data_IF_838198040980
#
_entry.id   IF_838198040980
#
_cell.length_a   1.000
_cell.length_b   1.000
_cell.length_c   1.000
_cell.angle_alpha   90.00
_cell.angle_beta   90.00
_cell.angle_gamma   90.00
#
_symmetry.space_group_name_H-M   'P 1'
#
loop_
_entity.id
_entity.type
_entity.pdbx_description
1 polymer ?
#
# COMPACT_ATOMS: atom_id res chain seq x y z
N UNK A 1 2.15 21.99 -8.01
CA UNK A 1 2.57 20.64 -7.79
C UNK A 1 2.68 21.52 -6.13
N UNK A 2 1.67 20.66 -5.72
CA UNK A 2 1.99 20.50 -4.20
C UNK A 2 2.41 19.36 -3.52
N UNK A 3 3.66 19.79 -2.84
CA UNK A 3 4.83 18.98 -2.61
C UNK A 3 4.68 19.34 -0.82
N UNK A 4 4.19 17.62 -0.65
CA UNK A 4 3.97 18.27 1.35
C UNK A 4 4.54 17.30 1.88
N UNK A 5 5.54 17.65 2.82
CA UNK A 5 6.58 16.50 3.60
C UNK A 5 5.27 16.27 4.96
N UNK A 6 5.96 15.01 5.65
CA UNK A 6 5.32 14.24 6.77
C UNK A 6 5.48 15.36 7.59
N UNK A 7 6.14 16.23 7.90
CA UNK A 7 6.86 17.26 9.21
C UNK A 7 5.70 18.49 8.88
N UNK A 8 5.14 19.28 7.64
CA UNK A 8 4.48 19.91 7.40
C UNK A 8 3.18 20.09 7.51
N UNK A 9 2.59 18.06 7.03
CA UNK A 9 1.19 17.92 7.46
C UNK A 9 1.15 18.08 9.01
N UNK A 10 1.64 17.35 9.84
CA UNK A 10 1.88 17.17 10.95
C UNK A 10 1.90 19.04 11.46
N UNK A 11 2.55 19.70 11.49
CA UNK A 11 2.80 21.30 11.99
C UNK A 11 1.32 21.47 11.34
N UNK A 12 0.61 21.87 9.99
CA UNK A 12 -0.68 22.06 9.68
C UNK A 12 -1.69 21.28 10.31
N UNK A 13 -1.92 20.14 10.38
CA UNK A 13 -2.88 19.48 11.18
C UNK A 13 -2.98 20.02 13.06
N UNK A 14 -2.30 20.32 13.48
CA UNK A 14 -2.12 21.21 14.54
C UNK A 14 -2.34 22.44 14.85
N UNK A 15 -2.15 23.22 13.62
CA UNK A 15 -2.53 24.43 13.47
C UNK A 15 -4.32 24.68 12.98
N UNK A 16 -4.59 23.80 12.42
CA UNK A 16 -6.32 23.84 11.89
C UNK A 16 -6.71 22.77 13.20
N UNK A 17 -5.92 22.28 14.41
CA UNK A 17 -6.83 21.19 14.84
C UNK A 17 -7.44 19.66 14.47
N UNK A 18 -6.95 19.34 13.21
CA UNK A 18 -7.67 18.40 12.69
C UNK A 18 -7.64 17.46 13.50
N UNK A 19 -8.68 16.50 13.26
CA UNK A 19 -8.93 15.23 13.92
C UNK A 19 -7.43 14.01 13.66
N UNK A 20 -7.12 13.55 14.53
CA UNK A 20 -5.92 12.70 14.73
C UNK A 20 -6.08 11.49 13.31
N UNK A 21 -7.28 11.13 13.05
CA UNK A 21 -7.33 9.94 11.94
C UNK A 21 -7.04 10.81 10.65
N UNK A 22 -7.29 12.41 10.33
CA UNK A 22 -7.14 12.58 9.08
C UNK A 22 -5.96 12.83 9.21
N UNK A 23 -5.01 13.46 10.27
CA UNK A 23 -3.54 13.76 10.04
C UNK A 23 -2.57 12.49 9.63
N UNK A 24 -3.21 11.46 10.43
CA UNK A 24 -2.39 9.64 10.08
C UNK A 24 -3.32 9.34 8.52
N UNK A 25 -4.38 10.08 8.39
CA UNK A 25 -4.75 9.49 6.85
C UNK A 25 -3.76 10.76 5.43
N UNK A 26 -3.61 11.57 5.96
CA UNK A 26 -2.64 12.50 5.38
C UNK A 26 -1.17 12.22 5.19
N UNK A 27 -0.62 11.84 6.44
CA UNK A 27 0.61 11.11 6.15
C UNK A 27 0.96 9.53 5.56
N UNK A 28 -0.41 8.91 5.62
CA UNK A 28 -0.38 7.79 4.68
C UNK A 28 -0.30 7.76 2.98
N UNK A 29 -1.18 8.77 3.02
CA UNK A 29 -1.32 9.56 1.38
C UNK A 29 0.31 9.59 1.12
N UNK A 30 0.85 10.49 1.60
CA UNK A 30 2.08 11.27 1.39
C UNK A 30 3.20 10.52 1.58
N UNK A 31 3.66 9.39 2.01
CA UNK A 31 4.41 8.11 2.05
C UNK A 31 3.92 7.31 1.34
N UNK A 32 2.47 7.21 0.35
CA UNK A 32 2.40 6.11 -0.59
C UNK A 32 2.61 7.21 -1.93
N UNK A 33 2.25 8.60 -1.91
CA UNK A 33 2.85 8.99 -3.09
C UNK A 33 3.88 9.35 -3.71
N UNK A 34 4.64 9.06 -2.26
CA UNK A 34 6.31 9.06 -2.53
C UNK A 34 7.00 7.44 -2.79
N UNK A 35 6.19 6.65 -2.16
CA UNK A 35 6.86 5.58 -2.80
C UNK A 35 6.41 4.79 -3.98
N UNK A 36 5.36 5.39 -4.52
CA UNK A 36 4.93 5.28 -6.03
C UNK A 36 5.48 5.49 -6.83
N UNK A 37 6.40 7.12 -6.69
CA UNK A 37 7.32 7.58 -7.17
C UNK A 37 8.72 7.18 -7.42
N UNK A 38 9.13 6.51 -5.75
CA UNK A 38 10.50 5.92 -5.82
C UNK A 38 10.46 4.87 -6.91
N UNK A 39 8.87 4.14 -6.55
CA UNK A 39 9.18 2.88 -7.65
C UNK A 39 9.60 3.23 -9.03
N UNK A 40 8.84 4.16 -9.32
CA UNK A 40 9.12 4.42 -10.94
C UNK A 40 8.86 3.79 -12.17
N UNK A 41 8.14 2.53 -11.93
CA UNK A 41 8.16 1.32 -12.62
C UNK A 41 6.59 1.11 -12.37
N UNK A 42 6.07 -0.16 -13.41
CA UNK A 42 5.19 -0.66 -12.78
C UNK A 42 5.44 -1.92 -12.04
N UNK A 43 4.47 -1.97 -11.46
CA UNK A 43 4.58 -3.46 -10.29
C UNK A 43 5.05 -4.67 -10.86
N UNK A 44 4.72 -4.81 -11.90
CA UNK A 44 4.87 -6.06 -12.95
C UNK A 44 6.67 -6.02 -12.81
N UNK A 45 7.45 -4.91 -13.44
CA UNK A 45 8.00 -4.77 -13.50
C UNK A 45 9.85 -4.97 -12.02
N UNK A 46 8.96 -5.41 -10.73
CA UNK A 46 9.54 -5.34 -9.63
C UNK A 46 8.39 -5.71 -8.85
N UNK A 47 7.68 -6.88 -8.45
CA UNK A 47 7.02 -7.36 -7.89
C UNK A 47 7.46 -7.47 -6.31
N UNK A 48 8.79 -7.27 -5.92
CA UNK A 48 9.41 -7.34 -4.58
C UNK A 48 8.84 -5.93 -4.05
N UNK A 49 9.47 -4.53 -4.95
CA UNK A 49 9.15 -3.11 -4.51
C UNK A 49 7.95 -2.97 -4.22
N UNK A 50 6.80 -3.43 -5.37
CA UNK A 50 5.51 -3.45 -4.98
C UNK A 50 4.74 -4.15 -3.94
N UNK A 51 5.80 -5.61 -3.68
CA UNK A 51 4.91 -6.19 -2.09
C UNK A 51 5.52 -5.51 -0.92
N UNK A 52 6.68 -5.11 -0.81
CA UNK A 52 7.30 -4.10 0.33
C UNK A 52 6.21 -2.70 0.12
N UNK A 53 5.80 -1.80 -0.66
CA UNK A 53 4.61 -0.88 -0.91
C UNK A 53 3.78 -1.41 -0.20
N UNK A 54 3.06 -2.17 -0.49
CA UNK A 54 2.08 -2.66 0.04
C UNK A 54 1.86 -2.92 1.58
N UNK A 55 2.79 -3.70 1.90
CA UNK A 55 4.05 -4.20 3.67
C UNK A 55 3.68 -2.99 4.24
N UNK A 56 4.20 -1.84 4.07
CA UNK A 56 4.33 -0.70 4.66
C UNK A 56 3.32 0.21 5.01
N UNK A 57 2.01 0.21 4.51
CA UNK A 57 1.37 0.49 5.11
C UNK A 57 0.37 -0.28 5.94
N UNK A 58 0.65 -0.91 6.41
CA UNK A 58 0.44 -1.56 7.56
C UNK A 58 -1.19 -2.33 7.20
N UNK A 59 -1.61 -2.33 5.95
CA UNK A 59 -2.66 -2.86 5.11
C UNK A 59 -3.11 -4.49 5.51
N UNK A 60 -2.02 -5.13 6.06
CA UNK A 60 -2.22 -6.74 7.04
C UNK A 60 -3.46 -6.40 8.06
N UNK A 61 -2.51 -5.57 8.58
CA UNK A 61 -3.00 -5.60 10.11
C UNK A 61 -4.78 -4.80 10.43
N UNK A 62 -4.58 -3.52 9.43
CA UNK A 62 -5.20 -3.02 8.84
C UNK A 62 -6.07 -2.34 7.59
N UNK A 63 -6.62 -3.83 6.94
CA UNK A 63 -7.09 -3.93 5.46
C UNK A 63 -7.77 -2.52 5.03
N UNK A 64 -9.03 -1.95 6.01
CA UNK A 64 -9.69 -1.15 5.55
C UNK A 64 -8.71 0.61 5.05
N UNK A 65 -7.83 0.63 6.17
CA UNK A 65 -6.85 1.71 5.69
C UNK A 65 -6.10 1.67 4.07
N UNK A 66 -6.13 0.62 3.86
CA UNK A 66 -5.61 0.76 2.04
C UNK A 66 -6.26 1.19 1.47
N UNK A 67 -7.86 0.11 1.40
CA UNK A 67 -8.67 1.11 0.88
C UNK A 67 -9.27 2.53 0.65
N UNK A 68 -9.27 2.94 2.12
CA UNK A 68 -9.07 4.31 1.98
C UNK A 68 -7.73 4.96 1.54
N UNK A 69 -6.69 4.69 1.81
CA UNK A 69 -5.59 5.15 1.45
C UNK A 69 -5.71 5.05 -0.34
N UNK A 70 -6.27 4.30 -0.90
CA UNK A 70 -6.19 4.13 -2.74
C UNK A 70 -7.50 5.36 -3.28
N UNK A 71 -8.63 5.35 -2.18
CA UNK A 71 -9.15 6.37 -2.23
C UNK A 71 -9.20 7.94 -2.29
N UNK A 72 -8.49 8.45 -1.38
CA UNK A 72 -7.65 9.28 -1.32
C UNK A 72 -7.10 10.05 -2.06
N UNK A 73 -5.91 8.85 -2.44
CA UNK A 73 -4.50 8.62 -3.23
C UNK A 73 -5.54 9.13 -5.20
N UNK A 74 -6.46 8.83 -5.22
CA UNK A 74 -6.84 8.58 -6.52
C UNK A 74 -7.80 10.37 -6.79
N UNK A 75 -7.89 10.91 -5.30
CA UNK A 75 -8.40 12.46 -5.25
C UNK A 75 -7.17 13.26 -5.73
N UNK A 76 -6.18 12.90 -5.27
CA UNK A 76 -5.10 13.66 -5.24
C UNK A 76 -4.15 13.30 -6.26
N UNK A 77 -4.71 12.49 -7.30
CA UNK A 77 -4.36 12.39 -8.57
C UNK A 77 -5.08 13.33 -9.40
N UNK A 78 -6.49 13.33 -9.34
CA UNK A 78 -7.67 13.72 -9.91
C UNK A 78 -7.16 15.14 -9.81
N UNK A 79 -6.81 15.79 -8.44
CA UNK A 79 -6.26 17.25 -8.34
C UNK A 79 -5.34 17.36 -9.02
N UNK A 80 -4.34 16.81 -9.41
CA UNK A 80 -3.02 17.16 -10.54
C UNK A 80 -2.82 16.54 -11.76
N UNK A 81 -4.55 16.67 -12.12
CA UNK A 81 -5.19 16.69 -13.57
C UNK A 81 -4.08 15.26 -14.09
N UNK A 82 -4.33 14.58 -13.88
CA UNK A 82 -4.29 13.14 -14.15
C UNK A 82 -5.69 12.73 -14.77
N UNK A 83 -5.56 11.67 -16.13
CA UNK A 83 -6.67 11.62 -16.89
C UNK A 83 -7.45 10.47 -15.68
N UNK A 84 -8.61 10.35 -15.75
CA UNK A 84 -9.44 9.12 -14.98
C UNK A 84 -9.82 8.17 -15.31
N UNK A 85 -8.85 7.35 -16.61
CA UNK A 85 -8.98 6.06 -17.14
C UNK A 85 -7.87 5.89 -16.65
N UNK A 86 -6.75 6.46 -16.42
CA UNK A 86 -5.60 6.31 -15.59
C UNK A 86 -5.64 5.99 -13.92
N UNK A 87 -6.03 7.06 -13.42
CA UNK A 87 -6.56 6.92 -12.09
C UNK A 87 -7.06 5.34 -11.80
N UNK A 88 -8.12 5.52 -12.68
CA UNK A 88 -8.92 4.26 -12.44
C UNK A 88 -8.48 2.75 -12.52
N UNK A 89 -7.36 2.60 -13.66
CA UNK A 89 -6.53 1.75 -14.19
C UNK A 89 -5.63 1.40 -12.72
N UNK A 90 -4.98 2.12 -12.55
CA UNK A 90 -3.86 2.25 -11.71
C UNK A 90 -4.95 1.77 -10.17
N UNK A 91 -5.93 2.52 -9.79
CA UNK A 91 -6.21 1.72 -8.68
C UNK A 91 -7.24 0.72 -8.64
N UNK A 92 -7.44 0.56 -9.97
CA UNK A 92 -7.95 -1.40 -9.63
C UNK A 92 -6.79 -2.51 -9.57
N UNK A 93 -5.54 -1.87 -10.65
CA UNK A 93 -4.44 -2.86 -10.20
C UNK A 93 -3.88 -3.03 -8.71
N UNK A 94 -3.64 -1.54 -7.99
CA UNK A 94 -2.78 -1.58 -6.69
C UNK A 94 -4.53 -2.32 -5.50
N UNK A 95 -5.63 -2.49 -5.91
CA UNK A 95 -6.65 -3.08 -5.43
C UNK A 95 -6.87 -4.52 -5.28
N UNK A 96 -6.41 -5.30 -6.64
CA UNK A 96 -6.19 -6.39 -6.81
C UNK A 96 -4.73 -7.08 -6.23
N UNK A 97 -4.08 -6.53 -6.01
CA UNK A 97 -2.30 -6.73 -5.83
C UNK A 97 -2.24 -6.86 -4.56
N UNK A 98 -3.29 -5.98 -3.31
CA UNK A 98 -3.27 -5.60 -2.17
C UNK A 98 -4.18 -7.22 -2.09
N UNK A 99 -5.38 -7.04 -2.91
CA UNK A 99 -6.34 -8.30 -2.27
C UNK A 99 -6.02 -9.95 -2.63
N UNK A 100 -5.04 -10.00 -3.47
CA UNK A 100 -3.89 -10.94 -3.83
C UNK A 100 -3.43 -11.19 -2.32
N UNK A 101 -2.53 -10.18 -2.09
CA UNK A 101 -1.78 -9.87 -0.94
C UNK A 101 -2.22 -10.62 0.72
N UNK A 102 -3.43 -10.43 0.71
CA UNK A 102 -4.56 -10.49 1.84
C UNK A 102 -5.26 -11.62 2.14
N UNK A 103 -5.16 -12.47 0.92
CA UNK A 103 -5.73 -13.47 1.19
C UNK A 103 -4.76 -14.85 1.03
N UNK A 104 -3.61 -14.44 1.40
CA UNK A 104 -2.46 -15.52 2.00
C UNK A 104 -2.61 -15.71 3.79
N UNK A 105 -3.02 -16.93 3.89
CA UNK A 105 -3.37 -17.65 5.17
C UNK A 105 -1.70 -17.68 6.02
N UNK A 106 -1.36 -16.33 6.33
CA UNK A 106 -0.09 -16.83 7.25
C UNK A 106 -0.54 -17.87 8.47
N UNK A 107 -1.57 -17.80 9.19
CA UNK A 107 -2.01 -19.00 10.30
C UNK A 107 -1.67 -20.71 10.00
N UNK A 108 -1.38 -20.91 8.27
CA UNK A 108 -1.88 -22.32 7.66
C UNK A 108 0.06 -22.18 7.85
N UNK A 109 0.51 -21.05 6.80
CA UNK A 109 1.94 -21.09 6.71
C UNK A 109 2.88 -21.51 8.20
N UNK A 110 2.02 -20.78 8.87
CA UNK A 110 3.09 -20.68 10.42
C UNK A 110 3.10 -21.92 10.86
N UNK A 111 1.99 -22.69 11.27
CA UNK A 111 1.64 -24.14 10.96
C UNK A 111 2.81 -25.06 10.35
N UNK A 112 3.03 -25.41 9.41
CA UNK A 112 3.65 -26.18 8.14
C UNK A 112 5.11 -25.65 8.97
N UNK A 113 5.42 -24.28 8.91
CA UNK A 113 6.76 -24.04 9.68
C UNK A 113 7.81 -24.94 10.76
N UNK A 114 6.40 -25.38 11.52
CA UNK A 114 6.86 -26.01 12.99
C UNK A 114 7.19 -24.70 14.29
N UNK A 115 8.29 -25.69 14.65
CA UNK A 115 8.85 -24.47 15.88
C UNK A 115 9.81 -23.78 15.72
N UNK A 116 10.13 -23.59 13.97
CA UNK A 116 11.02 -22.81 14.01
C UNK A 116 10.48 -21.17 13.57
N UNK A 117 10.45 -20.40 14.63
CA UNK A 117 9.21 -18.91 14.07
C UNK A 117 10.88 -18.68 13.38
N UNK A 118 11.85 -18.51 12.87
CA UNK A 118 12.25 -17.57 12.13
C UNK A 118 12.16 -17.67 10.82
N UNK A 119 12.07 -18.71 10.30
CA UNK A 119 11.20 -19.31 9.00
C UNK A 119 9.68 -18.27 8.43
N UNK A 120 9.24 -18.27 9.57
CA UNK A 120 7.70 -17.90 9.49
C UNK A 120 7.27 -16.58 8.39
N UNK A 121 8.48 -15.86 8.98
CA UNK A 121 8.57 -14.71 8.29
C UNK A 121 8.67 -14.41 6.82
N UNK A 122 10.25 -15.34 6.48
CA UNK A 122 9.99 -15.51 5.21
C UNK A 122 9.54 -16.31 3.75
N UNK A 123 8.47 -17.26 5.09
CA UNK A 123 7.68 -18.33 3.87
C UNK A 123 6.19 -17.26 3.76
N UNK A 124 5.78 -16.71 4.70
CA UNK A 124 4.96 -15.84 4.80
C UNK A 124 5.33 -14.87 3.48
N UNK A 125 6.11 -14.09 3.62
CA UNK A 125 6.65 -13.06 2.91
C UNK A 125 6.61 -13.62 1.32
N UNK A 126 7.00 -14.81 1.03
CA UNK A 126 7.20 -15.43 0.19
C UNK A 126 6.15 -16.11 -0.56
N UNK A 127 5.09 -16.35 0.13
CA UNK A 127 3.73 -16.73 -0.47
C UNK A 127 2.49 -15.34 -0.64
N UNK A 128 3.24 -14.40 0.00
CA UNK A 128 2.62 -13.37 -0.65
C UNK A 128 3.21 -12.67 -1.87
N UNK A 129 4.40 -12.88 -2.18
CA UNK A 129 5.43 -12.95 -3.09
C UNK A 129 4.62 -13.13 -4.73
N UNK A 130 4.10 -14.05 -4.13
CA UNK A 130 3.49 -15.66 -4.96
C UNK A 130 2.20 -14.78 -5.58
N UNK A 131 1.54 -14.83 -4.64
CA UNK A 131 -0.03 -14.36 -4.76
C UNK A 131 0.15 -12.74 -5.55
N UNK A 132 0.78 -11.87 -5.22
CA UNK A 132 1.25 -10.61 -6.07
C UNK A 132 1.40 -11.00 -7.27
N UNK A 133 2.38 -11.95 -7.83
CA UNK A 133 2.72 -12.16 -8.83
C UNK A 133 1.96 -13.18 -9.57
N UNK A 134 1.37 -13.72 -9.42
CA UNK A 134 -0.24 -14.58 -10.24
C UNK A 134 -1.25 -13.52 -9.97
N UNK A 135 -1.24 -12.34 -9.33
CA UNK A 135 -2.31 -11.46 -9.33
C UNK A 135 -1.93 -10.46 -10.61
N UNK A 136 -0.70 -10.16 -10.94
CA UNK A 136 -0.16 -9.44 -12.20
C UNK A 136 -0.62 -9.90 -13.60
N UNK A 137 -0.20 -11.48 -13.89
CA UNK A 137 -0.32 -11.86 -14.99
C UNK A 137 -1.74 -12.01 -15.47
N UNK A 138 -3.07 -11.87 -14.24
CA UNK A 138 -4.37 -12.30 -14.38
C UNK A 138 -4.82 -11.02 -14.48
#
# INVERSE_FOLDING_TARGET
MVFYRVEDIKAFSQVLRVPLVCQDAAILVAQWDAAIRTLGREPADDPEAALNTILATDAIRKPQRFVELLQAYALLLAVRSLEVERITSQMQLWQRLFEAVMAVDAGVIAKSCGADTGKIKEAVYAARLDALKNALIN
#
